data_IF_072482338928
#
_entry.id   IF_072482338928
#
_cell.length_a   1.000
_cell.length_b   1.000
_cell.length_c   1.000
_cell.angle_alpha   90.00
_cell.angle_beta   90.00
_cell.angle_gamma   90.00
#
_symmetry.space_group_name_H-M   'P 1'
#
loop_
_entity.id
_entity.type
_entity.pdbx_description
1 polymer ?
#
# COMPACT_ATOMS: atom_id res chain seq x y z
N UNK A 1 -15.47 -22.82 66.78
CA UNK A 1 -15.40 -23.69 65.45
C UNK A 1 -16.16 -22.87 64.46
N UNK A 2 -15.91 -22.46 63.42
CA UNK A 2 -16.04 -22.07 61.65
C UNK A 2 -17.08 -20.79 62.01
N UNK A 3 -16.30 -19.91 60.44
CA UNK A 3 -15.70 -19.79 59.81
C UNK A 3 -16.71 -18.55 58.73
N UNK A 4 -16.02 -17.47 58.47
CA UNK A 4 -16.21 -16.65 57.15
C UNK A 4 -17.24 -16.97 56.29
N UNK A 5 -17.68 -16.51 55.66
CA UNK A 5 -17.99 -15.72 54.46
C UNK A 5 -19.24 -14.95 54.17
N UNK A 6 -19.18 -13.94 53.41
CA UNK A 6 -19.40 -13.90 52.08
C UNK A 6 -19.56 -12.50 51.46
N UNK A 7 -19.24 -12.30 50.20
CA UNK A 7 -19.53 -11.35 49.27
C UNK A 7 -19.59 -10.17 49.17
N UNK A 8 -18.73 -9.27 48.63
CA UNK A 8 -19.14 -8.09 48.00
C UNK A 8 -19.03 -8.02 46.19
N UNK A 9 -20.18 -7.77 45.71
CA UNK A 9 -20.52 -7.54 44.15
C UNK A 9 -21.35 -6.41 43.90
N UNK A 10 -20.81 -5.91 42.49
CA UNK A 10 -21.53 -4.53 41.66
C UNK A 10 -21.08 -3.49 42.27
N UNK A 11 -20.19 -2.41 40.78
CA UNK A 11 -19.67 -1.55 40.75
C UNK A 11 -20.64 -1.25 39.71
N UNK A 12 -20.89 0.39 39.59
CA UNK A 12 -21.59 0.51 38.95
C UNK A 12 -21.25 2.35 38.79
N UNK A 13 -20.17 3.25 38.24
CA UNK A 13 -20.59 4.36 37.06
C UNK A 13 -21.31 5.98 37.64
N UNK A 14 -20.63 6.36 37.26
CA UNK A 14 -20.73 7.60 36.45
C UNK A 14 -20.01 9.03 36.94
N UNK A 15 -19.16 9.11 36.57
CA UNK A 15 -18.88 10.59 36.56
C UNK A 15 -18.20 11.21 35.23
N UNK A 16 -19.03 12.07 34.83
CA UNK A 16 -18.73 13.84 33.76
C UNK A 16 -18.09 14.68 33.96
N UNK A 17 -16.89 14.48 33.42
CA UNK A 17 -15.81 16.22 33.17
C UNK A 17 -16.15 16.92 32.36
N UNK A 18 -16.43 17.82 32.11
CA UNK A 18 -16.45 19.12 31.62
C UNK A 18 -15.31 19.70 30.76
N UNK A 19 -15.03 19.74 29.88
CA UNK A 19 -13.73 20.68 29.47
C UNK A 19 -13.90 21.85 28.47
N UNK A 20 -14.03 23.12 28.94
CA UNK A 20 -14.01 24.29 28.46
C UNK A 20 -12.60 24.77 28.36
N UNK A 21 -12.87 25.50 27.75
CA UNK A 21 -11.38 27.07 27.39
C UNK A 21 -9.88 27.13 27.08
N UNK A 22 -9.92 27.03 25.96
CA UNK A 22 -8.67 28.27 26.05
C UNK A 22 -7.96 27.73 24.39
N UNK A 23 -8.36 29.31 23.45
CA UNK A 23 -7.82 30.60 23.83
C UNK A 23 -8.10 31.23 22.25
N UNK A 24 -9.06 32.34 22.54
CA UNK A 24 -9.20 32.92 21.26
C UNK A 24 -8.03 34.08 20.95
N UNK A 25 -7.57 33.78 19.67
CA UNK A 25 -6.77 35.05 18.88
C UNK A 25 -6.52 35.05 17.09
N UNK A 26 -7.93 35.53 16.02
CA UNK A 26 -6.87 36.66 16.14
C UNK A 26 -8.23 37.57 15.28
N UNK A 27 -8.75 38.64 15.53
CA UNK A 27 -9.43 39.29 15.35
C UNK A 27 -8.63 40.17 13.61
N UNK A 28 -9.71 39.81 12.78
CA UNK A 28 -9.76 40.54 11.29
C UNK A 28 -10.30 41.92 10.80
N UNK A 29 -9.25 42.90 10.55
CA UNK A 29 -10.70 44.06 10.24
C UNK A 29 -10.67 43.48 8.56
N UNK A 30 -11.92 44.57 8.53
CA UNK A 30 -13.03 44.66 6.85
C UNK A 30 -12.07 45.40 6.38
N UNK A 31 -11.47 45.54 4.90
CA UNK A 31 -11.86 46.48 4.00
C UNK A 31 -12.15 45.88 2.78
N UNK A 32 -13.41 46.31 1.77
CA UNK A 32 -13.35 46.56 0.51
C UNK A 32 -13.12 45.89 -0.25
N UNK A 33 -14.16 45.19 -1.56
CA UNK A 33 -14.69 44.79 -2.95
C UNK A 33 -14.15 46.07 -3.87
N UNK A 34 -13.89 45.59 -4.97
CA UNK A 34 -14.74 45.77 -6.09
C UNK A 34 -14.95 44.69 -6.71
N UNK A 35 -15.73 44.21 -7.48
CA UNK A 35 -16.01 43.56 -8.83
C UNK A 35 -16.43 44.60 -9.87
N UNK A 36 -15.99 44.48 -11.20
CA UNK A 36 -16.57 42.91 -11.97
C UNK A 36 -15.33 42.44 -13.12
N UNK A 37 -15.71 41.45 -13.88
CA UNK A 37 -15.67 41.10 -15.42
C UNK A 37 -15.03 40.27 -15.76
N UNK A 38 -15.31 39.07 -16.11
CA UNK A 38 -14.66 38.51 -17.36
C UNK A 38 -13.57 37.13 -17.29
N UNK A 39 -14.06 36.16 -17.57
CA UNK A 39 -14.77 35.08 -18.28
C UNK A 39 -12.14 34.49 -18.52
N UNK A 40 -12.34 33.09 -18.24
CA UNK A 40 -12.15 32.35 -19.31
C UNK A 40 -10.99 31.19 -18.63
N UNK A 41 -11.28 30.13 -18.38
CA UNK A 41 -11.05 28.75 -19.16
C UNK A 41 -9.75 28.61 -18.12
N UNK A 42 -10.16 27.44 -16.81
CA UNK A 42 -9.12 26.91 -15.99
C UNK A 42 -8.88 25.40 -16.57
N UNK A 43 -7.95 24.89 -17.18
CA UNK A 43 -7.51 23.57 -17.36
C UNK A 43 -7.55 22.92 -16.86
N UNK A 44 -8.62 21.82 -16.47
CA UNK A 44 -8.58 20.87 -15.40
C UNK A 44 -7.60 19.82 -15.66
N UNK A 45 -6.82 19.95 -14.97
CA UNK A 45 -5.45 18.59 -14.75
C UNK A 45 -6.29 17.16 -13.97
N UNK A 46 -6.96 16.73 -14.50
CA UNK A 46 -7.77 15.27 -14.19
C UNK A 46 -6.70 14.34 -14.07
N UNK A 47 -6.19 14.17 -12.98
CA UNK A 47 -5.35 13.21 -11.94
C UNK A 47 -6.38 12.06 -12.50
N UNK A 48 -5.68 11.02 -13.76
CA UNK A 48 -6.22 9.81 -14.08
C UNK A 48 -5.44 8.58 -13.01
N UNK A 49 -6.63 7.48 -12.79
CA UNK A 49 -6.52 6.85 -11.78
C UNK A 49 -5.87 5.89 -12.68
N UNK A 50 -5.10 5.24 -11.76
CA UNK A 50 -4.25 3.42 -12.41
C UNK A 50 -4.86 2.85 -13.25
N UNK A 51 -4.48 2.52 -14.30
CA UNK A 51 -5.21 2.10 -15.21
C UNK A 51 -4.38 0.45 -14.77
N UNK A 52 -5.19 -0.26 -14.07
CA UNK A 52 -4.58 -2.14 -14.21
C UNK A 52 -4.94 -2.52 -15.03
N UNK A 53 -4.08 -2.72 -16.28
CA UNK A 53 -3.96 -3.52 -17.22
C UNK A 53 -4.31 -5.13 -16.93
N UNK A 54 -5.89 -5.86 -17.47
CA UNK A 54 -5.85 -7.34 -17.63
C UNK A 54 -5.07 -7.80 -18.78
N UNK A 55 -4.07 -8.17 -18.67
CA UNK A 55 -3.76 -9.55 -19.40
C UNK A 55 -4.60 -10.93 -19.32
N UNK A 56 -5.66 -11.08 -19.72
CA UNK A 56 -5.97 -12.01 -20.22
C UNK A 56 -5.73 -13.06 -21.26
N UNK A 57 -5.02 -14.37 -21.31
CA UNK A 57 -4.33 -15.07 -22.02
C UNK A 57 -5.58 -15.89 -22.73
N UNK A 58 -5.37 -15.42 -24.30
CA UNK A 58 -5.78 -16.26 -25.16
C UNK A 58 -5.15 -17.84 -25.88
N UNK A 59 -5.60 -18.56 -25.45
CA UNK A 59 -4.73 -19.66 -26.00
C UNK A 59 -5.48 -20.28 -27.52
N UNK A 60 -4.56 -20.03 -28.58
CA UNK A 60 -5.13 -20.67 -29.81
C UNK A 60 -3.92 -21.54 -30.46
N UNK A 61 -4.55 -22.96 -30.84
CA UNK A 61 -3.31 -23.77 -31.59
C UNK A 61 -3.79 -23.41 -33.04
N UNK A 62 -2.58 -23.49 -34.05
CA UNK A 62 -2.55 -23.91 -34.89
C UNK A 62 -1.26 -24.31 -34.96
N UNK A 63 -0.91 -25.83 -35.72
CA UNK A 63 -1.04 -27.25 -36.75
C UNK A 63 -0.04 -26.33 -38.23
N UNK A 64 0.24 -27.28 -38.31
CA UNK A 64 1.79 -27.39 -39.24
C UNK A 64 1.61 -26.46 -40.65
N UNK A 65 2.92 -26.09 -41.28
CA UNK A 65 3.18 -26.12 -42.32
C UNK A 65 3.55 -25.03 -43.04
N UNK A 66 4.47 -25.15 -43.59
CA UNK A 66 5.40 -24.25 -45.25
C UNK A 66 6.46 -23.38 -44.61
N UNK A 67 7.67 -24.20 -45.31
CA UNK A 67 8.38 -23.40 -46.19
C UNK A 67 10.02 -21.88 -45.66
N UNK A 68 10.80 -22.68 -45.77
CA UNK A 68 11.88 -21.48 -46.06
C UNK A 68 12.39 -20.56 -45.96
N UNK A 69 12.09 -19.35 -45.94
CA UNK A 69 12.91 -17.87 -46.68
C UNK A 69 13.84 -17.57 -45.40
N UNK A 70 15.26 -17.68 -46.04
CA UNK A 70 16.34 -16.92 -45.12
C UNK A 70 16.35 -15.12 -45.36
N UNK A 71 16.20 -14.75 -43.97
CA UNK A 71 16.29 -12.95 -43.50
C UNK A 71 17.33 -12.80 -43.13
N UNK A 72 18.40 -12.03 -43.24
CA UNK A 72 19.49 -11.60 -43.33
C UNK A 72 19.28 -10.86 -41.92
N UNK A 73 20.69 -11.21 -40.72
CA UNK A 73 20.13 -10.45 -39.98
C UNK A 73 20.62 -8.85 -39.64
N UNK A 74 19.68 -7.91 -39.33
CA UNK A 74 20.10 -6.66 -39.04
C UNK A 74 20.47 -6.44 -37.62
N UNK A 75 21.83 -5.85 -37.26
CA UNK A 75 22.17 -5.33 -35.90
C UNK A 75 21.63 -5.46 -35.03
N UNK A 76 21.32 -6.28 -33.72
CA UNK A 76 20.49 -6.24 -32.26
C UNK A 76 21.52 -5.32 -31.83
N UNK A 77 20.40 -3.94 -31.23
CA UNK A 77 20.49 -2.68 -30.26
C UNK A 77 20.69 -3.40 -29.22
N UNK A 78 21.85 -3.44 -28.41
CA UNK A 78 22.19 -3.76 -27.20
C UNK A 78 21.04 -3.54 -26.31
N UNK A 79 19.65 -4.56 -25.76
CA UNK A 79 18.82 -4.61 -24.93
C UNK A 79 19.68 -4.24 -23.80
N UNK A 80 19.53 -2.82 -22.73
CA UNK A 80 20.06 -3.04 -21.24
C UNK A 80 19.51 -4.05 -20.60
N UNK A 81 20.48 -5.26 -20.01
CA UNK A 81 19.98 -6.02 -19.30
C UNK A 81 19.55 -5.56 -18.25
N UNK A 82 18.36 -5.64 -17.72
CA UNK A 82 17.77 -5.33 -16.43
C UNK A 82 19.22 -6.47 -15.25
N UNK A 83 19.89 -6.31 -14.71
CA UNK A 83 21.22 -6.87 -14.31
C UNK A 83 20.64 -7.48 -12.85
N UNK A 84 20.54 -8.89 -12.99
CA UNK A 84 19.58 -9.53 -11.63
C UNK A 84 20.99 -8.95 -10.64
N UNK A 85 20.64 -8.81 -9.52
CA UNK A 85 21.70 -8.34 -8.38
C UNK A 85 22.18 -9.43 -8.00
N UNK A 86 23.45 -8.23 -7.92
CA UNK A 86 24.95 -9.37 -7.25
C UNK A 86 24.24 -10.08 -5.87
N UNK A 87 24.70 -11.39 -5.77
CA UNK A 87 24.77 -11.87 -4.66
C UNK A 87 24.96 -11.30 -3.10
N UNK A 88 23.80 -10.63 -2.64
CA UNK A 88 24.04 -10.10 -1.17
C UNK A 88 23.39 -10.17 -0.49
N UNK A 89 23.65 -9.74 0.97
CA UNK A 89 22.62 -10.27 2.06
C UNK A 89 21.48 -10.31 2.18
N UNK A 90 20.89 -12.21 2.10
CA UNK A 90 20.10 -12.65 1.89
C UNK A 90 19.02 -12.08 2.93
N UNK A 91 18.11 -11.40 2.51
CA UNK A 91 16.95 -11.01 3.32
C UNK A 91 16.10 -11.49 4.46
N UNK A 92 16.36 -11.58 5.95
CA UNK A 92 15.76 -12.37 6.70
C UNK A 92 14.39 -11.98 6.72
N UNK A 93 13.19 -11.26 5.94
CA UNK A 93 12.14 -11.40 6.13
C UNK A 93 11.17 -12.51 5.04
N UNK A 94 10.56 -13.28 5.41
CA UNK A 94 9.74 -14.23 4.65
C UNK A 94 9.12 -13.40 4.06
N UNK A 95 8.32 -12.30 4.55
CA UNK A 95 7.42 -11.07 3.41
C UNK A 95 6.04 -12.06 3.62
N UNK A 96 5.70 -12.58 5.31
CA UNK A 96 4.41 -13.36 5.33
C UNK A 96 3.41 -12.41 5.51
N UNK A 97 3.45 -11.43 6.45
CA UNK A 97 3.00 -10.62 7.22
C UNK A 97 3.69 -9.20 6.90
N UNK A 98 2.73 -8.17 6.50
CA UNK A 98 2.85 -6.51 6.63
C UNK A 98 1.96 -6.30 7.54
N UNK A 99 2.42 -5.31 8.60
CA UNK A 99 1.39 -4.83 10.00
C UNK A 99 0.53 -5.67 10.44
N UNK A 100 0.74 -6.85 10.51
CA UNK A 100 0.05 -7.77 11.55
C UNK A 100 -0.61 -8.76 9.85
N UNK A 101 -0.88 -8.40 8.93
CA UNK A 101 -2.33 -9.04 7.80
C UNK A 101 -0.67 -9.93 6.65
N UNK A 102 -1.78 -10.66 6.50
CA UNK A 102 -1.43 -11.69 5.44
C UNK A 102 -2.29 -11.68 4.18
N UNK A 103 -1.83 -11.71 2.99
CA UNK A 103 -2.57 -11.63 1.96
C UNK A 103 -3.29 -12.69 1.58
N UNK A 104 -3.32 -14.21 2.65
CA UNK A 104 -4.23 -15.11 2.51
C UNK A 104 -5.17 -14.94 3.86
N UNK A 105 -5.05 -13.93 4.32
CA UNK A 105 -6.25 -13.70 5.36
C UNK A 105 -7.56 -13.37 4.87
N UNK A 106 -8.67 -13.57 5.38
CA UNK A 106 -9.91 -12.88 5.08
C UNK A 106 -10.84 -11.86 6.06
N UNK A 107 -11.84 -11.43 5.50
CA UNK A 107 -12.54 -10.00 6.25
C UNK A 107 -12.12 -10.48 7.41
N UNK A 108 -12.79 -11.89 8.02
CA UNK A 108 -13.32 -11.66 9.29
C UNK A 108 -11.66 -11.68 10.23
N UNK A 109 -10.74 -12.22 9.62
CA UNK A 109 -9.68 -12.43 10.34
C UNK A 109 -8.79 -10.88 10.29
N UNK A 110 -9.02 -9.89 9.03
CA UNK A 110 -8.69 -8.45 9.02
C UNK A 110 -9.50 -7.93 10.21
N UNK A 111 -10.70 -7.71 10.45
CA UNK A 111 -11.47 -7.31 11.45
C UNK A 111 -11.25 -7.99 12.97
N UNK A 112 -10.60 -8.89 13.36
CA UNK A 112 -9.94 -9.49 14.29
C UNK A 112 -8.61 -8.94 14.51
N UNK A 113 -7.95 -8.30 13.79
CA UNK A 113 -6.49 -8.00 13.67
C UNK A 113 -6.18 -6.59 13.70
N UNK A 114 -7.53 -5.81 13.18
CA UNK A 114 -7.36 -4.59 12.78
C UNK A 114 -8.61 -3.69 13.34
N UNK A 115 -9.51 -3.97 13.81
CA UNK A 115 -10.45 -3.74 14.33
C UNK A 115 -11.53 -2.87 13.17
N UNK A 116 -12.21 -2.07 13.67
CA UNK A 116 -12.98 -1.19 12.56
C UNK A 116 -12.33 -0.44 12.00
N UNK A 117 -12.66 -0.82 10.41
CA UNK A 117 -11.74 0.70 9.31
C UNK A 117 -12.24 2.00 9.85
N UNK A 118 -11.42 3.27 9.08
CA UNK A 118 -11.96 4.50 9.72
C UNK A 118 -12.70 4.80 8.31
N UNK A 119 -12.28 4.21 7.05
CA UNK A 119 -13.70 3.94 6.13
C UNK A 119 -13.39 3.28 5.30
N UNK A 120 -14.61 2.77 4.81
CA UNK A 120 -14.63 1.84 3.05
C UNK A 120 -15.06 2.38 2.41
N UNK A 121 -14.44 2.35 1.11
CA UNK A 121 -14.95 3.07 -0.02
C UNK A 121 -14.81 2.31 -1.28
N UNK A 122 -15.59 2.01 -1.78
CA UNK A 122 -15.99 0.96 -3.01
C UNK A 122 -15.51 1.53 -4.25
N UNK A 123 -14.59 0.91 -5.53
CA UNK A 123 -14.57 0.97 -6.25
C UNK A 123 -15.24 1.49 -7.46
N UNK A 124 -15.85 2.28 -7.75
CA UNK A 124 -17.27 2.55 -8.64
C UNK A 124 -16.98 1.80 -10.22
N UNK A 125 -15.20 1.30 -10.81
CA UNK A 125 -15.32 0.86 -12.25
C UNK A 125 -15.23 -0.62 -11.38
N UNK A 126 -14.77 -0.87 -10.72
CA UNK A 126 -14.31 -2.10 -10.41
C UNK A 126 -15.39 -3.00 -8.85
N UNK A 127 -16.60 -2.91 -9.07
CA UNK A 127 -17.42 -2.91 -7.74
C UNK A 127 -17.81 -4.02 -7.06
N UNK A 128 -16.85 -4.82 -7.24
CA UNK A 128 -16.29 -5.88 -6.33
C UNK A 128 -15.36 -5.77 -5.52
N UNK A 129 -14.35 -4.61 -5.85
CA UNK A 129 -13.54 -4.40 -4.84
C UNK A 129 -13.65 -3.35 -3.65
N UNK A 130 -13.01 -3.51 -2.90
CA UNK A 130 -13.19 -2.21 -1.69
C UNK A 130 -11.94 -2.14 -1.05
N UNK A 131 -11.76 -0.40 -0.59
CA UNK A 131 -10.69 -0.22 -0.11
C UNK A 131 -11.52 -0.29 1.67
N UNK A 132 -10.72 -0.40 2.12
CA UNK A 132 -10.53 -0.39 3.83
C UNK A 132 -9.73 0.50 4.66
N UNK A 133 -9.53 1.52 5.00
CA UNK A 133 -8.85 2.48 5.70
C UNK A 133 -8.35 2.19 6.78
N UNK A 134 -7.42 2.63 7.58
CA UNK A 134 -6.80 2.17 9.05
C UNK A 134 -5.53 3.77 9.05
N UNK A 135 -5.83 4.08 10.55
CA UNK A 135 -4.19 5.19 10.63
C UNK A 135 -3.39 4.55 9.73
N UNK A 136 -2.46 2.98 10.14
CA UNK A 136 -1.11 2.70 9.56
C UNK A 136 -1.12 2.32 8.43
N UNK A 137 -2.26 1.94 7.82
CA UNK A 137 -2.69 1.22 6.28
C UNK A 137 -3.60 1.67 5.40
N UNK A 138 -3.77 1.02 4.57
CA UNK A 138 -4.68 0.77 3.72
C UNK A 138 -5.21 -0.73 2.90
N UNK A 139 -6.31 -1.40 3.06
CA UNK A 139 -6.26 -2.66 2.66
C UNK A 139 -6.97 -2.88 1.46
N UNK A 140 -6.34 -3.12 0.08
CA UNK A 140 -7.51 -3.54 -1.12
C UNK A 140 -8.00 -4.78 -1.30
N UNK A 141 -9.48 -4.93 -1.03
CA UNK A 141 -10.02 -6.49 -1.46
C UNK A 141 -10.91 -7.28 -2.60
N UNK A 142 -10.66 -7.96 -2.57
CA UNK A 142 -11.68 -8.24 -4.17
C UNK A 142 -12.02 -9.24 -3.40
N UNK A 143 -13.57 -9.72 -3.16
CA UNK A 143 -14.49 -10.99 -3.40
C UNK A 143 -14.17 -11.69 -1.78
N UNK A 144 -13.70 -10.97 -1.35
CA UNK A 144 -13.30 -11.09 0.52
C UNK A 144 -12.09 -11.63 0.74
N UNK A 145 -11.01 -11.62 -0.61
CA UNK A 145 -9.63 -12.27 -0.56
C UNK A 145 -8.95 -10.95 -0.10
N UNK A 146 -7.70 -10.38 0.15
CA UNK A 146 -6.86 -9.54 0.57
C UNK A 146 -6.07 -9.57 -0.70
N UNK A 147 -5.86 -8.30 -1.83
CA UNK A 147 -5.17 -8.18 -2.88
C UNK A 147 -3.80 -7.40 -2.66
N UNK A 148 -4.28 -6.38 -1.95
CA UNK A 148 -3.19 -5.57 -1.54
C UNK A 148 -2.83 -4.62 0.36
N UNK A 149 -2.03 -4.50 0.53
CA UNK A 149 -1.77 -3.48 1.68
C UNK A 149 -1.12 -2.15 1.29
N UNK A 150 -1.11 -1.43 1.46
CA UNK A 150 -0.81 -0.19 1.20
C UNK A 150 -0.52 0.43 2.63
N UNK A 151 0.92 1.09 2.97
CA UNK A 151 1.59 1.91 4.15
C UNK A 151 2.08 2.74 3.48
N UNK A 152 1.46 3.61 3.93
CA UNK A 152 1.68 5.22 3.71
C UNK A 152 3.11 6.07 4.43
N UNK A 153 4.14 6.59 3.35
CA UNK A 153 5.11 6.83 4.70
C UNK A 153 4.87 8.15 5.72
N UNK A 154 3.50 8.26 5.70
CA UNK A 154 3.17 9.10 6.75
C UNK A 154 2.92 8.59 8.12
N UNK A 155 2.73 6.77 7.83
CA UNK A 155 2.67 5.92 9.37
C UNK A 155 3.66 6.28 9.81
N UNK A 156 4.84 6.84 9.09
CA UNK A 156 7.05 6.79 10.09
C UNK A 156 7.13 5.24 10.37
N UNK A 157 6.36 4.24 10.27
CA UNK A 157 6.57 2.98 10.17
C UNK A 157 5.63 1.86 9.82
N UNK A 158 6.47 0.57 9.63
CA UNK A 158 6.03 -0.36 8.69
C UNK A 158 6.11 -1.77 9.90
N UNK A 159 5.44 -2.52 10.14
CA UNK A 159 5.74 -3.92 10.91
C UNK A 159 5.60 -5.05 9.63
N UNK A 160 6.64 -5.91 9.25
CA UNK A 160 7.14 -6.81 8.28
C UNK A 160 7.29 -7.95 9.32
N UNK A 161 6.53 -9.29 8.86
CA UNK A 161 7.18 -10.38 9.82
C UNK A 161 7.10 -10.43 11.42
N UNK A 162 6.11 -9.32 12.03
CA UNK A 162 6.22 -8.81 13.11
C UNK A 162 6.89 -8.31 14.04
N UNK A 163 7.97 -7.68 12.90
CA UNK A 163 9.36 -6.72 13.09
C UNK A 163 8.75 -5.51 12.71
N UNK A 164 8.96 -4.09 13.65
CA UNK A 164 8.63 -2.73 13.44
C UNK A 164 9.74 -2.15 13.13
N UNK A 165 9.71 -1.44 12.11
CA UNK A 165 11.10 -0.89 10.91
C UNK A 165 10.39 0.42 10.89
N UNK A 166 11.00 1.39 10.78
CA UNK A 166 11.01 3.05 10.55
C UNK A 166 11.18 3.02 9.08
N UNK A 167 9.83 3.54 8.58
CA UNK A 167 10.03 4.17 6.75
C UNK A 167 10.91 4.89 6.80
N UNK A 168 12.16 4.32 6.56
CA UNK A 168 13.43 5.13 6.00
C UNK A 168 13.88 4.60 5.16
N UNK A 169 14.77 4.42 3.92
CA UNK A 169 14.87 4.16 2.85
C UNK A 169 16.94 3.38 3.17
N UNK A 170 17.30 4.17 3.65
CA UNK A 170 18.82 3.57 4.44
C UNK A 170 18.24 2.19 5.08
N UNK A 171 17.42 2.17 5.89
CA UNK A 171 16.72 1.11 6.91
C UNK A 171 16.59 0.08 6.27
N UNK A 172 15.05 -0.14 5.89
CA UNK A 172 14.73 -0.83 4.78
C UNK A 172 15.56 -1.62 4.24
N UNK A 173 16.41 -1.04 3.26
CA UNK A 173 17.28 -1.43 2.74
C UNK A 173 18.09 -2.39 3.08
N UNK A 174 18.91 -1.50 4.34
CA UNK A 174 19.81 -2.53 5.14
C UNK A 174 19.26 -3.75 5.90
N UNK A 175 17.88 -3.71 6.61
CA UNK A 175 16.49 -4.88 6.85
C UNK A 175 16.47 -5.82 6.11
N UNK A 176 15.86 -5.55 4.69
CA UNK A 176 15.19 -6.23 3.42
C UNK A 176 16.12 -6.97 3.01
N UNK A 177 17.71 -6.94 3.07
CA UNK A 177 18.88 -7.11 1.85
C UNK A 177 18.87 -6.57 0.58
N UNK A 178 18.98 -7.88 -0.28
CA UNK A 178 19.60 -7.41 -1.65
C UNK A 178 18.22 -6.99 -2.10
N UNK A 179 17.82 -6.20 -3.29
CA UNK A 179 16.46 -6.07 -3.91
C UNK A 179 15.79 -7.27 -4.86
N UNK A 180 15.34 -7.51 -4.89
CA UNK A 180 14.29 -7.99 -6.69
C UNK A 180 15.11 -7.25 -7.34
N UNK A 181 14.68 -6.34 -8.15
CA UNK A 181 14.36 -5.43 -9.13
C UNK A 181 14.71 -3.75 -8.17
N UNK A 182 15.05 -2.51 -9.15
CA UNK A 182 14.94 -1.43 -8.64
C UNK A 182 14.53 -0.77 -10.21
N UNK A 183 13.66 0.37 -10.25
CA UNK A 183 13.74 1.21 -10.89
C UNK A 183 13.41 2.48 -10.33
N UNK A 184 13.40 3.72 -11.36
CA UNK A 184 13.10 4.81 -11.08
C UNK A 184 12.22 5.23 -10.34
N UNK A 185 10.97 4.07 -10.27
CA UNK A 185 9.88 4.77 -9.17
C UNK A 185 9.83 4.08 -8.01
N UNK A 186 10.78 3.07 -7.63
CA UNK A 186 11.02 2.10 -6.80
C UNK A 186 12.04 1.17 -6.82
N UNK A 187 11.83 0.14 -5.69
CA UNK A 187 12.66 -0.74 -4.95
C UNK A 187 11.62 -2.00 -4.79
N UNK A 188 12.07 -3.04 -5.91
CA UNK A 188 11.40 -4.29 -5.35
C UNK A 188 11.89 -5.33 -4.70
N UNK A 189 11.25 -6.04 -3.26
CA UNK A 189 11.61 -6.80 -2.74
C UNK A 189 10.79 -8.11 -3.47
N UNK A 190 11.10 -9.79 -3.29
CA UNK A 190 10.30 -10.25 -3.51
C UNK A 190 10.59 -12.02 -2.62
N UNK A 191 9.66 -12.49 -2.18
CA UNK A 191 9.97 -13.91 -1.17
C UNK A 191 9.01 -14.73 -1.45
N UNK A 192 8.94 -15.66 -2.32
CA UNK A 192 8.33 -17.02 -3.28
C UNK A 192 7.06 -15.88 -3.71
N UNK A 193 5.78 -16.16 -2.93
CA UNK A 193 4.42 -15.83 -3.46
C UNK A 193 3.84 -14.17 -3.17
N UNK A 194 5.01 -14.07 -2.94
CA UNK A 194 4.50 -12.45 -1.71
C UNK A 194 6.19 -11.36 -2.93
N UNK A 195 5.82 -9.88 -3.16
CA UNK A 195 6.47 -8.61 -3.07
C UNK A 195 5.85 -7.70 -2.45
N UNK A 196 7.46 -6.98 -1.56
CA UNK A 196 7.12 -5.65 -0.68
C UNK A 196 7.85 -4.63 -2.14
N UNK A 197 7.11 -3.28 -2.38
CA UNK A 197 7.28 -2.36 -3.56
C UNK A 197 7.74 -1.22 -2.89
N UNK A 198 9.04 -0.81 -2.51
CA UNK A 198 9.29 0.84 -1.79
C UNK A 198 8.53 1.56 -2.91
N UNK A 199 7.80 2.88 -3.03
CA UNK A 199 7.77 3.55 -3.58
C UNK A 199 8.25 4.81 -3.69
N UNK A 200 9.18 5.64 -4.18
CA UNK A 200 9.87 6.89 -4.43
C UNK A 200 9.50 7.48 -4.91
N UNK A 201 9.87 8.75 -4.11
CA UNK A 201 9.70 10.24 -4.64
C UNK A 201 10.40 10.28 -6.08
N UNK A 202 10.70 10.72 -7.61
CA UNK A 202 11.66 10.70 -8.23
C UNK A 202 12.45 11.82 -8.38
N UNK A 203 11.88 13.11 -7.49
CA UNK A 203 12.89 14.19 -7.13
C UNK A 203 13.93 14.44 -6.01
N UNK A 204 13.12 13.58 -4.91
CA UNK A 204 13.74 13.66 -3.90
C UNK A 204 13.99 12.55 -3.04
N UNK A 205 13.79 10.93 -3.55
CA UNK A 205 14.60 9.55 -3.30
C UNK A 205 13.72 9.06 -1.97
N UNK A 206 12.91 9.67 -1.71
CA UNK A 206 12.47 9.65 -0.32
C UNK A 206 11.51 8.09 -0.68
N UNK A 207 11.03 8.16 0.41
CA UNK A 207 9.49 6.63 0.12
C UNK A 207 8.27 7.18 0.46
N UNK A 208 7.53 7.03 -0.64
CA UNK A 208 6.06 7.47 -0.56
C UNK A 208 5.20 6.62 0.18
N UNK A 209 5.02 5.40 -0.66
CA UNK A 209 4.54 4.48 0.26
C UNK A 209 5.04 3.08 0.13
N UNK A 210 4.66 2.17 0.66
CA UNK A 210 4.97 0.87 0.87
C UNK A 210 3.59 -0.31 0.40
N UNK A 211 3.90 -0.75 -1.01
CA UNK A 211 2.60 -1.80 -1.17
C UNK A 211 3.19 -2.91 -0.82
N UNK A 212 2.05 -4.06 -0.19
CA UNK A 212 2.48 -5.34 -0.05
C UNK A 212 1.66 -6.17 -0.84
N UNK A 213 2.02 -7.00 -1.84
CA UNK A 213 1.04 -7.99 -2.76
C UNK A 213 0.98 -9.06 -3.39
N UNK A 214 0.43 -10.00 -3.90
CA UNK A 214 1.00 -11.08 -4.59
C UNK A 214 1.88 -11.12 -5.66
N UNK A 215 3.37 -11.56 -5.78
CA UNK A 215 4.22 -11.60 -6.78
C UNK A 215 3.40 -12.48 -8.04
N UNK A 216 3.01 -11.71 -9.16
CA UNK A 216 3.32 -12.65 -10.49
C UNK A 216 4.22 -13.92 -10.45
N UNK A 217 4.06 -15.03 -10.93
CA UNK A 217 4.87 -16.14 -11.14
C UNK A 217 5.71 -15.99 -12.31
N UNK A 218 6.71 -15.73 -12.08
CA UNK A 218 7.66 -15.89 -13.46
C UNK A 218 8.04 -17.15 -14.02
#
# INVERSE_FOLDING_TARGET
>A
MKRLPWLALLAALFISVDVWAFHEIYKEPAALRPAPAAAAAVSETSAEPPQYASLAATHSQADAGITTANIQAAPAVPQSGGQSPPSGVESRFKLTTVNGLSLADDLKTMYEIKGEPLSIQRDDVLRLSKVYSYEDCSIGMVDGSIQYVIVSAAAGKIEIDGQVLPIELAKLKEQLGTPYFISEDGIVYKNRSNALKLFLDPDTGEITSIHYFHATAE
#
